data_IF_885526430804
#
_entry.id   IF_885526430804
#
_cell.length_a   1.000
_cell.length_b   1.000
_cell.length_c   1.000
_cell.angle_alpha   90.00
_cell.angle_beta   90.00
_cell.angle_gamma   90.00
#
_symmetry.space_group_name_H-M   'P 1'
#
loop_
_entity.id
_entity.type
_entity.pdbx_description
1 polymer ?
#
# COMPACT_ATOMS: atom_id res chain seq x y z
N UNK A 1 -52.18 25.07 -34.91
CA UNK A 1 -50.88 25.24 -34.93
C UNK A 1 -51.03 26.30 -33.55
N UNK A 2 -50.53 25.28 -32.62
CA UNK A 2 -49.47 26.54 -31.43
C UNK A 2 -49.18 25.11 -30.85
N UNK A 3 -47.84 25.18 -30.51
CA UNK A 3 -47.23 24.13 -30.20
C UNK A 3 -46.61 24.79 -29.05
N UNK A 4 -47.01 24.54 -27.98
CA UNK A 4 -46.54 25.06 -26.27
C UNK A 4 -45.53 24.04 -26.30
N UNK A 5 -44.20 24.54 -26.09
CA UNK A 5 -42.85 24.10 -25.72
C UNK A 5 -42.73 23.92 -24.12
N UNK A 6 -42.83 23.20 -23.48
CA UNK A 6 -42.68 22.85 -22.45
C UNK A 6 -40.85 22.65 -22.74
N UNK A 7 -40.03 23.80 -22.73
CA UNK A 7 -38.68 22.95 -22.17
C UNK A 7 -38.60 23.13 -20.72
N UNK A 8 -39.18 21.93 -20.35
CA UNK A 8 -38.16 21.75 -18.86
C UNK A 8 -36.49 21.37 -18.79
N UNK A 9 -35.92 22.49 -18.95
CA UNK A 9 -34.82 22.45 -18.48
C UNK A 9 -34.33 21.89 -17.28
N UNK A 10 -34.73 20.11 -17.58
CA UNK A 10 -33.41 19.80 -16.83
C UNK A 10 -32.14 19.79 -16.40
N UNK A 11 -31.78 20.76 -15.75
CA UNK A 11 -31.03 20.98 -14.56
C UNK A 11 -30.71 19.75 -14.28
N UNK A 12 -29.46 19.22 -15.62
CA UNK A 12 -27.98 18.24 -14.86
C UNK A 12 -28.06 18.47 -14.07
N UNK A 13 -28.07 18.50 -12.52
CA UNK A 13 -27.25 18.46 -11.01
C UNK A 13 -26.08 17.34 -11.67
N UNK A 14 -25.13 17.91 -12.49
CA UNK A 14 -23.49 17.47 -12.36
C UNK A 14 -23.35 18.16 -11.06
N UNK A 15 -23.29 17.23 -10.68
CA UNK A 15 -22.67 17.27 -8.88
C UNK A 15 -20.75 17.02 -9.27
N UNK A 16 -20.70 18.82 -9.14
CA UNK A 16 -19.17 18.84 -9.60
C UNK A 16 -18.51 18.63 -8.53
N UNK A 17 -17.73 17.48 -8.89
CA UNK A 17 -16.90 17.25 -7.68
C UNK A 17 -15.90 18.15 -7.20
N UNK A 18 -15.45 18.30 -5.97
CA UNK A 18 -14.41 19.82 -5.69
C UNK A 18 -13.18 19.57 -6.22
N UNK A 19 -12.63 20.87 -6.20
CA UNK A 19 -11.23 21.25 -6.51
C UNK A 19 -10.48 20.37 -5.75
N UNK A 20 -11.07 20.17 -4.40
CA UNK A 20 -9.96 20.11 -2.85
C UNK A 20 -10.17 18.37 -3.04
N UNK A 21 -11.40 17.99 -3.64
CA UNK A 21 -11.47 16.24 -3.22
C UNK A 21 -10.48 16.05 -4.45
N UNK A 22 -10.29 16.50 -5.48
CA UNK A 22 -9.40 15.84 -6.59
C UNK A 22 -8.31 15.99 -6.15
N UNK A 23 -7.62 17.07 -5.89
CA UNK A 23 -6.31 17.44 -5.14
C UNK A 23 -6.32 16.48 -3.96
N UNK A 24 -6.82 15.88 -3.37
CA UNK A 24 -6.84 14.77 -2.06
C UNK A 24 -7.15 13.44 -3.15
N UNK A 25 -7.47 13.42 -3.81
CA UNK A 25 -7.54 12.04 -4.74
C UNK A 25 -6.15 12.06 -5.24
N UNK A 26 -5.09 12.73 -6.06
CA UNK A 26 -4.35 13.08 -6.67
C UNK A 26 -2.78 12.79 -5.77
N UNK A 27 -3.33 13.44 -4.36
CA UNK A 27 -2.49 13.11 -3.15
C UNK A 27 -2.19 11.80 -2.85
N UNK A 28 -3.51 11.12 -2.55
CA UNK A 28 -3.64 9.58 -2.46
C UNK A 28 -2.97 8.68 -3.70
N UNK A 29 -3.29 8.82 -4.86
CA UNK A 29 -2.68 8.52 -6.24
C UNK A 29 -1.08 8.52 -6.04
N UNK A 30 -0.75 9.65 -5.62
CA UNK A 30 0.80 9.68 -5.82
C UNK A 30 1.40 8.87 -4.19
N UNK A 31 0.79 8.87 -3.64
CA UNK A 31 1.67 8.37 -2.53
C UNK A 31 1.52 6.51 -2.17
N UNK A 32 0.33 6.59 -2.90
CA UNK A 32 -0.12 5.03 -3.17
C UNK A 32 1.23 4.55 -4.71
N UNK A 33 1.23 5.35 -5.57
CA UNK A 33 2.56 4.73 -6.25
C UNK A 33 3.58 5.15 -5.68
N UNK A 34 3.85 5.76 -5.39
CA UNK A 34 5.67 6.01 -4.08
C UNK A 34 5.77 4.66 -3.18
N UNK A 35 4.10 4.21 -2.76
CA UNK A 35 4.09 3.16 -2.14
C UNK A 35 4.51 1.83 -2.76
N UNK A 36 3.99 1.48 -3.74
CA UNK A 36 4.48 0.56 -4.54
C UNK A 36 6.02 0.41 -4.75
N UNK A 37 6.67 1.34 -5.42
CA UNK A 37 7.52 1.55 -5.84
C UNK A 37 8.34 1.47 -4.73
N UNK A 38 8.51 1.22 -3.01
CA UNK A 38 8.61 1.32 -1.73
C UNK A 38 8.65 -0.26 -1.74
N UNK A 39 7.60 -1.18 -1.93
CA UNK A 39 7.32 -2.57 -2.03
C UNK A 39 8.08 -3.06 -3.12
N UNK A 40 8.27 -2.54 -4.16
CA UNK A 40 9.20 -3.60 -5.22
C UNK A 40 11.26 -3.35 -4.53
N UNK A 41 11.13 -2.38 -4.23
CA UNK A 41 12.93 -1.75 -4.02
C UNK A 41 12.65 -3.29 -2.84
N UNK A 42 12.03 -3.00 -1.68
CA UNK A 42 11.90 -4.24 -0.78
C UNK A 42 12.32 -5.71 -1.04
N UNK A 43 11.13 -5.98 -1.92
CA UNK A 43 11.33 -7.21 -2.68
C UNK A 43 12.88 -7.91 -3.58
N UNK A 44 13.15 -6.73 -4.06
CA UNK A 44 14.48 -6.66 -4.86
C UNK A 44 15.42 -7.09 -3.32
N UNK A 45 15.36 -6.02 -2.67
CA UNK A 45 16.75 -6.57 -1.46
C UNK A 45 16.23 -7.56 -0.71
N UNK A 46 15.02 -8.37 -0.81
CA UNK A 46 15.25 -9.86 -0.37
C UNK A 46 15.69 -10.42 -1.08
N UNK A 47 15.52 -10.48 -2.64
CA UNK A 47 16.25 -11.37 -3.29
C UNK A 47 17.37 -11.83 -3.42
N UNK A 48 18.07 -10.01 -3.21
CA UNK A 48 19.86 -10.50 -3.28
C UNK A 48 19.98 -11.17 -1.56
N UNK A 49 19.63 -10.48 -0.53
CA UNK A 49 19.46 -11.72 0.69
C UNK A 49 19.89 -12.70 0.33
N UNK A 50 18.75 -13.47 0.05
CA UNK A 50 18.47 -15.21 -0.46
C UNK A 50 19.67 -15.28 -1.11
N UNK A 51 20.36 -14.70 -2.17
CA UNK A 51 21.05 -15.37 -3.13
C UNK A 51 22.33 -14.97 -2.72
N UNK A 52 22.68 -14.07 -1.34
CA UNK A 52 23.92 -13.75 -0.53
C UNK A 52 23.73 -15.23 0.55
N UNK A 53 22.68 -15.79 1.09
CA UNK A 53 22.62 -16.99 2.05
C UNK A 53 23.42 -17.56 1.14
N UNK A 54 22.32 -17.87 0.06
CA UNK A 54 22.77 -19.13 -0.76
C UNK A 54 24.21 -19.42 -1.35
N UNK A 55 25.04 -18.26 -1.54
CA UNK A 55 26.32 -18.28 -1.82
C UNK A 55 27.18 -18.97 -0.61
N UNK A 56 26.38 -18.67 0.51
CA UNK A 56 27.30 -18.99 2.07
C UNK A 56 26.84 -20.42 2.02
N UNK A 57 25.57 -21.09 2.10
CA UNK A 57 25.37 -22.64 1.56
C UNK A 57 26.56 -23.28 1.07
N UNK A 58 26.86 -22.48 -0.11
CA UNK A 58 27.82 -23.29 -1.45
C UNK A 58 28.89 -23.32 -0.58
N UNK A 59 29.83 -22.19 -0.22
CA UNK A 59 30.99 -22.42 0.24
C UNK A 59 30.81 -23.49 1.12
N UNK A 60 29.56 -23.46 2.06
CA UNK A 60 30.38 -24.15 3.12
C UNK A 60 30.00 -25.78 2.81
N UNK A 61 29.39 -26.29 1.27
CA UNK A 61 29.32 -27.91 1.05
C UNK A 61 30.79 -27.58 0.24
N UNK A 62 31.24 -26.65 -0.48
CA UNK A 62 32.42 -26.67 -1.36
C UNK A 62 33.82 -26.62 -1.11
N UNK A 63 33.79 -26.42 0.42
CA UNK A 63 34.96 -25.87 1.32
C UNK A 63 35.51 -24.55 0.41
N UNK A 64 34.45 -23.55 0.15
CA UNK A 64 35.23 -22.30 -0.87
C UNK A 64 35.00 -21.63 0.26
N UNK A 65 35.41 -19.82 -0.70
CA UNK A 65 35.14 -18.86 0.52
C UNK A 65 34.66 -17.56 -0.62
N UNK A 66 34.16 -18.03 -1.60
CA UNK A 66 33.97 -17.12 -2.79
C UNK A 66 33.06 -15.91 -1.93
N UNK A 67 31.78 -16.40 -0.97
CA UNK A 67 31.31 -15.21 -0.55
C UNK A 67 31.69 -14.29 0.65
N UNK A 68 32.70 -14.34 0.97
CA UNK A 68 33.85 -13.45 1.45
C UNK A 68 34.21 -12.24 0.81
N UNK A 69 33.82 -11.50 -0.64
CA UNK A 69 33.94 -11.12 -1.14
C UNK A 69 32.92 -10.30 -1.71
N UNK A 70 31.64 -10.82 -1.08
CA UNK A 70 30.31 -9.92 -1.50
C UNK A 70 29.87 -9.00 -0.70
N UNK A 71 29.29 -8.25 -1.13
CA UNK A 71 29.11 -7.21 0.62
C UNK A 71 27.83 -7.81 1.48
N UNK A 72 28.40 -7.38 2.36
CA UNK A 72 27.58 -7.54 3.48
C UNK A 72 25.96 -7.43 3.84
N UNK A 73 25.18 -8.24 3.82
CA UNK A 73 23.86 -8.29 3.04
C UNK A 73 22.78 -8.26 4.38
N UNK A 74 23.77 -8.71 5.25
CA UNK A 74 23.11 -9.03 6.76
C UNK A 74 21.67 -8.12 7.46
N UNK A 75 21.82 -6.48 7.20
CA UNK A 75 20.93 -5.36 7.42
C UNK A 75 19.99 -5.38 6.46
N UNK A 76 19.73 -6.04 5.48
CA UNK A 76 18.94 -6.38 4.05
C UNK A 76 17.04 -6.85 4.50
N UNK A 77 17.54 -7.89 5.35
CA UNK A 77 16.27 -8.07 5.93
C UNK A 77 15.39 -6.98 7.36
N UNK A 78 16.12 -6.52 8.51
CA UNK A 78 15.28 -5.40 9.27
C UNK A 78 15.39 -4.34 7.90
N UNK A 79 16.21 -3.47 7.11
CA UNK A 79 15.69 -2.49 6.08
C UNK A 79 14.48 -2.80 5.59
N UNK A 80 14.02 -4.09 4.83
CA UNK A 80 12.40 -4.54 4.34
C UNK A 80 11.83 -4.40 5.03
N UNK A 81 12.13 -5.28 6.20
CA UNK A 81 10.94 -5.21 7.20
C UNK A 81 10.41 -3.53 7.30
N UNK A 82 11.48 -2.77 7.65
CA UNK A 82 11.12 -0.98 8.13
C UNK A 82 10.08 -0.82 6.39
N UNK A 83 10.46 -0.99 5.39
CA UNK A 83 9.66 -0.96 4.59
C UNK A 83 8.04 -1.40 4.58
N UNK A 84 8.13 -2.51 5.07
CA UNK A 84 7.14 -3.76 4.66
C UNK A 84 6.10 -2.44 5.83
N UNK A 85 6.59 -2.29 7.27
CA UNK A 85 5.77 -1.50 7.42
C UNK A 85 5.88 0.10 7.71
N UNK A 86 6.48 0.57 7.11
CA UNK A 86 5.78 1.96 6.51
C UNK A 86 4.83 1.95 5.59
N UNK A 87 4.82 0.87 4.24
CA UNK A 87 4.65 0.88 3.49
C UNK A 87 2.62 0.79 3.95
N UNK A 88 2.60 -0.77 4.48
CA UNK A 88 1.03 -0.95 5.25
C UNK A 88 0.75 -0.26 6.40
N UNK A 89 1.67 0.72 7.10
CA UNK A 89 0.74 1.98 7.78
C UNK A 89 -0.08 3.01 7.08
N UNK A 90 0.92 3.39 5.80
CA UNK A 90 0.10 4.43 4.67
C UNK A 90 -0.98 3.95 3.63
N UNK A 91 -0.53 2.59 3.64
CA UNK A 91 -2.70 1.89 2.85
C UNK A 91 -3.48 2.22 4.64
N UNK A 92 -3.04 1.80 5.51
CA UNK A 92 -4.34 1.80 6.53
C UNK A 92 -4.42 3.30 6.88
N UNK A 93 -3.78 4.14 6.83
CA UNK A 93 -4.34 5.66 7.02
C UNK A 93 -5.11 6.26 5.82
N UNK A 94 -4.94 5.81 4.59
CA UNK A 94 -5.41 5.84 3.19
C UNK A 94 -6.78 5.32 3.29
N UNK A 95 -6.83 4.04 3.87
CA UNK A 95 -8.43 2.89 4.02
C UNK A 95 -9.01 3.73 5.47
N UNK A 96 -8.64 4.45 6.32
CA UNK A 96 -9.00 4.84 7.49
C UNK A 96 -10.02 6.05 7.04
N UNK A 97 -8.96 6.94 6.34
CA UNK A 97 -9.84 8.07 5.50
C UNK A 97 -10.62 8.01 4.94
N UNK A 98 -11.12 6.98 3.92
CA UNK A 98 -11.82 6.26 3.09
C UNK A 98 -13.15 6.50 3.69
N UNK A 99 -12.68 5.35 4.98
CA UNK A 99 -14.16 4.80 5.69
C UNK A 99 -14.54 5.84 6.52
N UNK A 100 -13.79 6.80 6.91
CA UNK A 100 -14.45 8.20 7.73
C UNK A 100 -15.25 8.92 6.39
N UNK A 101 -14.38 9.07 5.22
CA UNK A 101 -15.07 10.09 4.52
C UNK A 101 -16.99 9.26 3.76
N UNK A 102 -16.51 7.77 3.95
CA UNK A 102 -17.86 7.25 3.66
C UNK A 102 -18.81 7.30 4.93
N UNK A 103 -18.54 7.37 6.39
CA UNK A 103 -19.60 7.74 7.02
C UNK A 103 -20.07 9.22 7.36
N UNK A 104 -19.02 10.36 6.72
CA UNK A 104 -19.68 11.96 6.75
C UNK A 104 -20.46 11.97 5.44
N UNK A 105 -19.93 11.12 4.44
CA UNK A 105 -20.98 11.43 3.02
C UNK A 105 -22.42 10.70 2.69
N UNK A 106 -22.54 9.91 4.08
CA UNK A 106 -23.74 8.79 4.25
C UNK A 106 -24.12 8.36 2.79
N UNK A 107 -22.94 8.02 2.35
CA UNK A 107 -23.13 6.63 1.02
C UNK A 107 -23.63 5.66 1.89
N UNK A 108 -24.17 4.37 0.80
CA UNK A 108 -25.01 3.64 1.01
C UNK A 108 -24.04 2.69 2.29
N UNK A 109 -24.83 2.33 2.90
CA UNK A 109 -24.97 1.00 3.97
C UNK A 109 -23.83 0.11 3.58
N UNK A 110 -24.20 -0.56 2.20
CA UNK A 110 -22.86 -1.19 1.55
C UNK A 110 -21.94 -0.84 1.48
N UNK A 111 -21.89 0.61 1.04
CA UNK A 111 -20.51 1.01 0.53
C UNK A 111 -19.84 1.37 2.21
N UNK A 112 -19.88 1.80 3.11
CA UNK A 112 -19.86 1.92 4.02
C UNK A 112 -19.02 0.42 4.82
N UNK A 113 -19.35 -0.45 4.61
CA UNK A 113 -19.53 -2.03 4.84
C UNK A 113 -18.27 -1.78 4.32
N UNK A 114 -18.02 -1.91 2.69
CA UNK A 114 -16.92 -2.37 2.03
C UNK A 114 -15.66 -1.52 2.72
N UNK A 115 -15.91 -0.12 2.57
CA UNK A 115 -14.42 0.61 3.36
C UNK A 115 -13.96 0.31 4.71
N UNK A 116 -14.98 -0.19 5.42
CA UNK A 116 -14.57 -0.63 6.71
C UNK A 116 -14.22 -2.06 6.83
N UNK A 117 -14.65 -2.81 6.09
CA UNK A 117 -13.75 -4.54 5.84
C UNK A 117 -12.51 -3.82 5.15
N UNK A 118 -11.98 -2.98 4.13
CA UNK A 118 -10.95 -2.05 3.94
C UNK A 118 -9.49 -2.11 4.70
N UNK A 119 -10.36 -1.02 5.73
CA UNK A 119 -9.72 -0.79 6.89
C UNK A 119 -9.06 -1.81 7.04
N UNK A 120 -10.58 -2.57 8.00
CA UNK A 120 -10.09 -3.57 8.74
C UNK A 120 -8.65 -4.62 8.03
N UNK A 121 -9.11 -4.92 7.00
CA UNK A 121 -7.98 -5.47 5.91
C UNK A 121 -6.49 -4.96 6.39
N UNK A 122 -6.48 -3.59 5.61
CA UNK A 122 -5.31 -3.01 6.18
C UNK A 122 -4.61 -2.78 7.20
N UNK A 123 -5.51 -3.23 8.37
CA UNK A 123 -4.90 -3.22 9.74
C UNK A 123 -4.28 -4.25 9.96
N UNK A 124 -5.28 -5.93 9.75
CA UNK A 124 -4.55 -6.64 9.94
C UNK A 124 -3.49 -6.84 9.51
N UNK A 125 -3.13 -6.35 8.18
CA UNK A 125 -1.99 -6.90 7.35
C UNK A 125 -0.64 -6.12 7.77
N UNK A 126 -1.05 -4.49 8.83
CA UNK A 126 -0.02 -4.17 9.51
C UNK A 126 0.60 -4.93 10.71
N UNK A 127 -0.70 -5.48 11.28
CA UNK A 127 -0.39 -6.21 12.60
C UNK A 127 0.50 -7.65 11.75
N UNK A 128 0.38 -8.34 11.23
CA UNK A 128 1.17 -9.33 10.53
C UNK A 128 2.38 -8.99 10.23
N UNK A 129 2.41 -7.84 9.69
CA UNK A 129 3.94 -7.55 9.01
C UNK A 129 4.72 -7.07 9.98
N UNK A 130 4.24 -6.18 11.25
CA UNK A 130 4.50 -6.35 12.96
C UNK A 130 5.15 -7.41 13.54
N UNK A 131 4.73 -8.42 13.75
CA UNK A 131 4.65 -9.86 14.07
C UNK A 131 6.01 -10.26 13.20
N UNK A 132 5.77 -10.44 11.71
CA UNK A 132 6.78 -10.45 10.99
C UNK A 132 8.30 -10.09 11.36
N UNK A 133 8.46 -8.85 11.80
CA UNK A 133 9.42 -8.25 12.18
C UNK A 133 10.24 -9.03 12.90
N UNK A 134 9.65 -9.26 13.93
CA UNK A 134 10.40 -9.92 15.34
C UNK A 134 10.97 -11.47 15.17
N UNK A 135 10.47 -12.26 13.82
CA UNK A 135 11.01 -13.56 13.38
C UNK A 135 11.95 -13.75 12.56
N UNK A 136 12.67 -12.20 12.18
CA UNK A 136 13.56 -12.27 11.39
C UNK A 136 15.15 -11.42 11.83
N UNK A 137 15.09 -11.11 13.09
CA UNK A 137 16.23 -10.96 14.05
C UNK A 137 16.50 -12.34 14.98
N UNK A 138 16.95 -13.31 13.64
CA UNK A 138 17.86 -14.46 14.45
C UNK A 138 19.26 -14.41 13.73
#
# INVERSE_FOLDING_TARGET
MEKNNNDQNQKNNESSVSEEELFKQLNILNISYDSLLLILVAIILNIEFVSGERAKLLDQLNNTNISDSLPDLSRIPIISNEIFLLVTSIFLFINYDAYETSIEDEVSQRDQIKAFRAFISSFLVLVATSISRGNLEV
#
